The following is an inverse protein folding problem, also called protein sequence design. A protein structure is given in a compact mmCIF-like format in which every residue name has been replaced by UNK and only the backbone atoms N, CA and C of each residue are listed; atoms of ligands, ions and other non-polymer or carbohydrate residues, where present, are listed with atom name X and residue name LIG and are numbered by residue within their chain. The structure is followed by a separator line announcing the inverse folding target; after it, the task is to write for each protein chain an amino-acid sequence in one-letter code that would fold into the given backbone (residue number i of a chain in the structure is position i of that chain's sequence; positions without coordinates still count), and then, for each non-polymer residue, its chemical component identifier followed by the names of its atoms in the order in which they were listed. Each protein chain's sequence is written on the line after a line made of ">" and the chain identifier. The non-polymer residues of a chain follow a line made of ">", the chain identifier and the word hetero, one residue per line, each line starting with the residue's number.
data_IF_493201342573
#
_entry.id   IF_493201342573
#
_cell.length_a   1.000
_cell.length_b   1.000
_cell.length_c   1.000
_cell.angle_alpha   90.00
_cell.angle_beta   90.00
_cell.angle_gamma   90.00
#
_symmetry.space_group_name_H-M   'P 1'
#
loop_
_entity.id
_entity.type
_entity.pdbx_description
1 polymer ?
#
# COMPACT_ATOMS: atom_id res chain seq x y z
N UNK A 1 -20.30 -15.84 -17.37
CA UNK A 1 -18.86 -14.68 -17.47
C UNK A 1 -17.79 -15.52 -18.13
N UNK A 2 -17.41 -15.15 -19.74
CA UNK A 2 -16.05 -16.20 -20.22
C UNK A 2 -14.66 -15.67 -18.72
N UNK A 3 -13.67 -16.78 -18.41
CA UNK A 3 -13.07 -16.90 -17.38
C UNK A 3 -12.23 -16.04 -18.01
N UNK A 4 -11.54 -14.36 -17.77
CA UNK A 4 -10.48 -13.49 -18.19
C UNK A 4 -9.51 -14.53 -18.81
N UNK A 5 -9.19 -14.35 -19.83
CA UNK A 5 -7.61 -15.00 -20.97
C UNK A 5 -6.26 -14.42 -19.87
N UNK A 6 -6.02 -16.28 -19.67
CA UNK A 6 -5.18 -15.81 -18.62
C UNK A 6 -3.82 -15.20 -19.21
N UNK A 7 -3.38 -15.14 -20.36
CA UNK A 7 -2.49 -14.01 -20.89
C UNK A 7 -2.47 -12.15 -20.11
N UNK A 8 -3.61 -12.18 -20.15
CA UNK A 8 -3.68 -10.94 -19.41
C UNK A 8 -3.02 -10.46 -18.21
N UNK A 9 -2.77 -11.49 -17.25
CA UNK A 9 -1.85 -11.58 -15.91
C UNK A 9 -0.51 -11.86 -15.74
N UNK A 10 -0.14 -11.92 -17.04
CA UNK A 10 1.26 -12.30 -17.35
C UNK A 10 2.39 -11.06 -16.29
N UNK A 11 2.82 -11.10 -15.65
CA UNK A 11 3.84 -9.80 -15.20
C UNK A 11 5.26 -9.75 -16.09
N UNK A 12 5.37 -10.67 -17.39
CA UNK A 12 6.08 -10.25 -18.20
C UNK A 12 5.83 -8.98 -18.61
N UNK A 13 4.61 -8.63 -18.85
CA UNK A 13 4.28 -7.39 -19.87
C UNK A 13 3.76 -6.08 -18.50
N UNK A 14 3.33 -6.32 -17.83
CA UNK A 14 2.70 -5.54 -16.33
C UNK A 14 4.24 -4.31 -16.20
N UNK A 15 3.84 -3.23 -16.66
CA UNK A 15 4.67 -1.82 -16.16
C UNK A 15 5.03 -1.60 -15.21
N UNK A 16 6.35 -1.48 -14.64
CA UNK A 16 6.85 -1.23 -13.43
C UNK A 16 7.15 -2.66 -12.52
N UNK A 17 6.92 -3.72 -12.95
CA UNK A 17 7.15 -5.20 -12.98
C UNK A 17 7.90 -5.88 -13.84
N UNK A 18 7.43 -6.68 -15.02
CA UNK A 18 7.96 -6.93 -16.33
C UNK A 18 8.69 -5.60 -17.46
N UNK A 19 7.93 -5.02 -17.03
CA UNK A 19 8.12 -3.96 -18.43
C UNK A 19 8.86 -2.49 -17.70
N UNK A 20 9.56 -2.01 -18.26
CA UNK A 20 10.07 -0.93 -17.36
C UNK A 20 9.34 0.15 -17.16
N UNK A 21 8.78 0.74 -16.70
CA UNK A 21 8.32 2.32 -16.42
C UNK A 21 8.37 3.05 -17.43
N UNK A 22 7.41 3.65 -17.94
CA UNK A 22 7.25 5.02 -19.02
C UNK A 22 6.16 6.09 -18.45
N UNK A 23 6.24 7.37 -18.97
CA UNK A 23 5.41 8.24 -18.90
C UNK A 23 4.10 8.20 -18.61
N UNK A 24 3.50 6.88 -20.35
CA UNK A 24 2.33 6.98 -20.34
C UNK A 24 1.48 5.82 -18.79
N UNK A 25 2.40 5.52 -18.17
CA UNK A 25 2.04 4.18 -17.54
C UNK A 25 1.52 4.60 -15.91
N UNK A 26 2.92 6.09 -15.86
CA UNK A 26 2.38 7.33 -14.81
C UNK A 26 0.98 7.96 -15.23
N UNK A 27 0.91 8.39 -16.24
CA UNK A 27 -0.31 9.23 -16.47
C UNK A 27 -1.62 7.83 -16.33
N UNK A 28 -1.48 6.56 -16.56
CA UNK A 28 -2.76 5.70 -15.82
C UNK A 28 -2.93 5.88 -15.03
N UNK A 29 -1.65 5.35 -13.66
CA UNK A 29 -1.68 5.55 -12.51
C UNK A 29 -2.38 6.11 -11.96
N UNK A 30 -2.00 7.59 -12.14
CA UNK A 30 -3.00 8.75 -11.89
C UNK A 30 -4.34 8.30 -12.00
N UNK A 31 -5.16 8.17 -13.01
CA UNK A 31 -6.36 7.85 -13.64
C UNK A 31 -6.92 7.08 -12.84
N UNK A 32 -6.17 5.47 -12.66
CA UNK A 32 -6.71 4.24 -11.82
C UNK A 32 -6.65 4.53 -10.03
N UNK A 33 -5.86 5.55 -9.92
CA UNK A 33 -5.77 5.55 -8.40
C UNK A 33 -6.83 6.66 -7.93
N UNK A 34 -6.96 7.45 -8.42
CA UNK A 34 -8.01 8.47 -8.19
C UNK A 34 -9.22 7.77 -8.70
N UNK A 35 -9.52 6.82 -9.36
CA UNK A 35 -10.76 5.62 -9.18
C UNK A 35 -10.89 4.96 -8.24
N UNK A 36 -9.90 4.79 -7.43
CA UNK A 36 -9.77 3.69 -5.87
C UNK A 36 -10.73 4.39 -4.88
N UNK A 37 -11.75 4.27 -3.87
CA UNK A 37 -12.59 4.59 -3.00
C UNK A 37 -11.90 5.26 -2.24
N UNK A 38 -12.32 6.37 -1.56
CA UNK A 38 -11.58 6.90 -0.24
C UNK A 38 -11.25 5.88 0.71
N UNK A 39 -10.55 5.56 1.77
CA UNK A 39 -10.05 5.28 2.69
C UNK A 39 -11.38 4.67 3.25
N UNK A 40 -12.25 5.53 4.16
CA UNK A 40 -13.09 5.89 5.21
C UNK A 40 -14.32 4.96 4.33
N UNK A 41 -14.48 5.03 2.76
CA UNK A 41 -15.47 4.01 2.14
C UNK A 41 -15.11 2.90 1.99
N UNK A 42 -13.86 2.34 1.86
CA UNK A 42 -13.37 1.23 2.23
C UNK A 42 -14.02 -0.04 3.15
N UNK A 43 -14.47 -1.45 3.23
CA UNK A 43 -15.58 -1.95 4.38
C UNK A 43 -13.78 -2.07 5.55
N UNK A 44 -14.19 -2.36 6.46
CA UNK A 44 -12.87 -3.05 7.21
C UNK A 44 -12.85 -4.34 6.72
N UNK A 45 -11.74 -4.94 5.95
CA UNK A 45 -11.71 -5.80 5.35
C UNK A 45 -11.30 -7.26 6.20
N UNK A 46 -10.81 -6.96 6.88
CA UNK A 46 -10.23 -8.17 8.14
C UNK A 46 -11.18 -8.39 9.11
N UNK A 47 -12.50 -7.88 8.41
CA UNK A 47 -13.65 -7.61 9.84
C UNK A 47 -14.53 -8.27 9.17
N UNK A 48 -14.96 -7.71 8.35
CA UNK A 48 -16.27 -7.65 7.47
C UNK A 48 -16.13 -9.06 6.42
N UNK A 49 -14.64 -9.51 5.66
CA UNK A 49 -14.16 -10.00 4.46
C UNK A 49 -13.01 -10.99 4.87
N UNK A 50 -12.99 -11.65 6.35
CA UNK A 50 -11.69 -12.35 6.49
C UNK A 50 -11.33 -13.67 5.92
N UNK A 51 -12.29 -14.28 5.17
CA UNK A 51 -12.33 -15.15 3.90
C UNK A 51 -11.35 -14.96 2.86
N UNK A 52 -11.89 -14.12 2.48
CA UNK A 52 -11.56 -13.72 1.56
C UNK A 52 -9.56 -13.28 1.61
N UNK A 53 -8.92 -12.15 2.44
CA UNK A 53 -7.74 -12.08 2.97
C UNK A 53 -7.20 -13.75 3.21
N UNK A 54 -7.98 -14.35 4.25
CA UNK A 54 -7.18 -16.01 4.24
C UNK A 54 -7.11 -16.75 3.03
N UNK A 55 -7.83 -16.79 1.90
CA UNK A 55 -8.06 -17.38 0.38
C UNK A 55 -6.89 -16.77 0.17
N UNK A 56 -6.51 -15.10 -0.04
CA UNK A 56 -4.86 -14.59 -0.57
C UNK A 56 -3.84 -14.89 -0.09
N UNK A 57 -3.79 -14.74 1.13
CA UNK A 57 -2.70 -15.60 2.04
C UNK A 57 -2.34 -16.91 1.47
N UNK A 58 -3.31 -17.36 1.12
CA UNK A 58 -2.85 -19.29 0.95
C UNK A 58 -2.60 -19.36 -0.43
N UNK A 59 -3.05 -18.54 -1.05
CA UNK A 59 -2.33 -18.23 -2.53
C UNK A 59 -0.53 -17.93 -2.65
N UNK A 60 -0.77 -16.46 -2.10
CA UNK A 60 1.01 -15.84 -1.63
C UNK A 60 1.48 -16.87 -0.81
N UNK A 61 1.13 -17.69 0.01
CA UNK A 61 1.83 -18.86 0.63
C UNK A 61 2.50 -19.99 -0.21
N UNK A 62 1.32 -20.53 -0.91
CA UNK A 62 1.38 -21.60 -1.71
C UNK A 62 2.40 -21.34 -2.91
N UNK A 63 2.67 -20.07 -3.73
CA UNK A 63 3.68 -19.46 -4.37
C UNK A 63 4.78 -18.96 -3.72
N UNK A 64 5.43 -19.26 -2.19
CA UNK A 64 6.14 -18.90 -1.29
C UNK A 64 6.68 -17.27 -1.62
N UNK A 65 5.84 -16.16 -2.04
CA UNK A 65 5.73 -15.15 -2.28
C UNK A 65 5.71 -14.39 -0.63
N UNK A 66 5.40 -14.73 0.22
CA UNK A 66 5.06 -13.42 1.30
C UNK A 66 6.26 -12.36 1.44
N UNK A 67 7.31 -12.41 1.38
CA UNK A 67 8.60 -12.30 1.44
C UNK A 67 8.37 -11.02 0.57
N UNK A 68 7.84 -10.45 0.20
CA UNK A 68 7.79 -9.88 -1.19
C UNK A 68 6.24 -8.78 -1.30
N UNK A 69 5.58 -10.11 -1.39
CA UNK A 69 4.04 -9.56 -1.60
C UNK A 69 2.79 -9.62 -0.50
N UNK A 70 2.25 -8.72 -0.52
CA UNK A 70 1.25 -8.81 0.56
C UNK A 70 -0.43 -8.68 -0.45
N UNK A 71 -1.37 -8.90 0.00
CA UNK A 71 -2.47 -8.46 -0.30
C UNK A 71 -3.19 -6.91 0.56
N UNK A 72 -3.28 -5.86 -0.16
CA UNK A 72 -3.73 -4.78 0.65
C UNK A 72 -5.01 -3.91 -0.14
N UNK A 73 -5.24 -3.36 0.79
CA UNK A 73 -7.08 -3.05 0.53
C UNK A 73 -6.59 -1.51 -0.29
N UNK A 74 -7.29 -1.78 -1.56
CA UNK A 74 -7.24 -1.20 -2.56
C UNK A 74 -7.91 0.52 -2.18
N UNK A 75 -7.33 1.55 -1.93
CA UNK A 75 -7.75 2.94 -1.04
C UNK A 75 -7.04 4.05 -1.96
N UNK A 76 -7.65 4.89 -1.96
CA UNK A 76 -6.76 6.75 -1.50
C UNK A 76 -6.84 7.29 -0.66
N UNK A 77 -5.57 7.86 -0.67
CA UNK A 77 -5.98 8.64 0.29
C UNK A 77 -6.39 10.17 0.22
N UNK A 78 -5.75 11.15 -1.37
CA UNK A 78 -6.34 11.86 -1.46
C UNK A 78 -7.05 11.77 -3.56
N UNK A 79 -7.53 12.69 -3.34
CA UNK A 79 -7.46 13.01 -5.14
C UNK A 79 -6.02 13.43 -6.11
N UNK A 80 -5.57 12.99 -7.02
CA UNK A 80 -4.02 13.34 -6.65
C UNK A 80 -4.29 14.61 -8.27
N UNK A 81 -3.68 15.99 -8.65
CA UNK A 81 -3.79 16.42 -9.66
C UNK A 81 -3.29 15.71 -10.97
N UNK A 82 -3.81 16.64 -12.43
CA UNK A 82 -3.29 15.63 -13.48
C UNK A 82 -1.65 15.96 -13.50
N UNK A 83 -1.18 15.17 -14.25
CA UNK A 83 0.50 14.78 -14.21
C UNK A 83 1.16 14.96 -12.76
N UNK A 84 0.74 14.37 -11.97
CA UNK A 84 1.31 13.35 -10.66
C UNK A 84 0.93 12.34 -10.62
N UNK A 85 1.70 11.63 -9.67
CA UNK A 85 1.53 9.95 -9.39
C UNK A 85 2.14 10.08 -7.78
N UNK A 86 1.44 9.29 -7.13
CA UNK A 86 1.77 8.96 -5.62
C UNK A 86 3.29 8.33 -5.59
N UNK A 87 4.44 9.36 -5.04
CA UNK A 87 5.30 8.68 -4.97
C UNK A 87 6.18 8.85 -3.21
N UNK A 88 6.22 7.69 -2.92
CA UNK A 88 7.09 7.49 -1.32
C UNK A 88 8.40 7.71 -1.82
N UNK A 89 9.23 8.88 -0.21
CA UNK A 89 10.33 9.43 -0.52
C UNK A 89 10.67 9.01 0.84
N UNK A 90 11.89 8.80 1.32
CA UNK A 90 12.37 9.07 2.60
C UNK A 90 12.67 10.33 3.22
N UNK A 91 12.16 10.36 4.32
CA UNK A 91 12.34 11.90 4.80
C UNK A 91 13.22 12.12 6.13
N UNK A 92 14.38 10.88 6.02
CA UNK A 92 15.85 11.04 6.60
C UNK A 92 15.69 10.58 7.94
N UNK A 93 14.21 10.39 8.36
CA UNK A 93 13.94 9.71 9.97
C UNK A 93 14.54 8.03 9.45
N UNK A 94 14.75 7.36 10.78
CA UNK A 94 14.72 5.80 10.30
C UNK A 94 13.13 5.20 10.34
N UNK A 95 12.90 4.63 8.89
CA UNK A 95 11.49 4.12 9.11
C UNK A 95 10.65 4.99 8.65
N UNK A 96 11.03 5.70 7.99
CA UNK A 96 9.71 7.03 8.16
C UNK A 96 9.82 7.59 6.50
N UNK A 97 8.97 7.22 6.10
CA UNK A 97 8.53 8.05 4.27
C UNK A 97 7.29 8.58 4.63
N UNK A 98 7.52 9.05 3.09
CA UNK A 98 6.31 9.81 2.78
C UNK A 98 5.69 9.73 1.22
N UNK A 99 4.45 9.77 1.69
CA UNK A 99 3.70 9.34 -0.10
C UNK A 99 2.80 10.86 -0.46
N UNK A 100 3.40 10.83 -1.20
CA UNK A 100 3.40 12.44 -2.01
C UNK A 100 2.83 12.39 -3.34
N UNK A 101 1.61 13.48 -4.14
CA UNK A 101 1.58 13.70 -5.37
C UNK A 101 2.95 14.38 -5.68
N UNK A 102 3.74 13.68 -7.33
CA UNK A 102 4.67 13.92 -7.51
C UNK A 102 4.72 14.25 -8.74
N UNK A 103 4.95 15.55 -9.08
CA UNK A 103 4.88 15.95 -11.15
C UNK A 103 5.57 14.88 -11.52
N UNK A 104 5.06 14.04 -12.95
CA UNK A 104 5.17 13.14 -13.63
C UNK A 104 6.85 13.97 -14.47
N UNK A 105 6.61 15.00 -15.04
CA UNK A 105 7.79 15.68 -15.63
C UNK A 105 9.22 15.82 -14.89
N UNK A 106 9.12 15.94 -13.54
CA UNK A 106 10.63 15.86 -12.55
C UNK A 106 10.90 14.40 -12.29
N UNK A 107 10.09 13.72 -13.07
CA UNK A 107 10.75 12.24 -11.72
C UNK A 107 11.49 11.31 -13.36
N UNK A 108 12.74 10.42 -12.29
CA UNK A 108 13.32 9.83 -13.46
C UNK A 108 12.66 8.87 -13.15
N UNK A 109 12.07 7.89 -14.06
CA UNK A 109 11.27 6.84 -14.09
C UNK A 109 12.39 5.45 -13.89
N UNK A 110 13.52 5.85 -14.20
CA UNK A 110 14.26 4.18 -13.80
C UNK A 110 15.17 4.67 -12.39
N UNK A 111 14.71 5.46 -11.61
CA UNK A 111 14.88 5.79 -10.18
C UNK A 111 14.07 5.44 -9.04
N UNK A 112 12.48 4.73 -9.68
CA UNK A 112 11.45 4.28 -8.83
C UNK A 112 11.47 3.14 -9.25
N UNK A 113 10.17 2.67 -8.39
CA UNK A 113 9.53 1.44 -9.18
C UNK A 113 8.06 1.31 -8.22
N UNK A 114 7.20 0.46 -8.57
CA UNK A 114 5.94 0.69 -7.98
C UNK A 114 5.74 -0.50 -6.98
N UNK A 115 4.63 -0.03 -5.90
CA UNK A 115 4.55 -0.62 -5.06
C UNK A 115 3.48 -0.63 -4.75
N UNK A 116 2.44 -0.64 -5.67
CA UNK A 116 1.04 -0.68 -5.72
C UNK A 116 0.37 -1.69 -7.15
N UNK A 117 -0.25 -2.24 -7.24
CA UNK A 117 -0.78 -2.61 -8.30
C UNK A 117 -2.31 -3.28 -8.43
N UNK A 118 -3.21 -2.15 -9.34
CA UNK A 118 -4.75 -2.55 -9.08
C UNK A 118 -4.93 -3.52 -9.84
N UNK A 119 -5.79 -4.75 -9.68
CA UNK A 119 -5.93 -5.81 -10.58
C UNK A 119 -7.19 -5.42 -11.47
N UNK A 120 -7.19 -5.27 -12.86
CA UNK A 120 -8.28 -4.80 -13.86
C UNK A 120 -8.05 -5.96 -14.81
N UNK A 121 -9.02 -5.43 -15.56
CA UNK A 121 -9.65 -7.05 -16.27
C UNK A 121 -8.61 -6.69 -17.75
N UNK A 122 -7.71 -5.56 -18.01
CA UNK A 122 -6.35 -5.58 -18.90
C UNK A 122 -5.32 -5.68 -18.05
N UNK A 123 -5.05 -6.92 -17.02
CA UNK A 123 -3.97 -6.57 -16.39
C UNK A 123 -3.88 -5.95 -15.13
N UNK A 124 -2.61 -6.08 -14.80
CA UNK A 124 -1.92 -5.00 -13.85
C UNK A 124 -1.52 -3.70 -13.86
N UNK A 125 -2.20 -3.16 -12.63
CA UNK A 125 -1.51 -1.26 -13.18
C UNK A 125 -0.90 -0.73 -12.07
N UNK A 126 -0.21 -0.42 -12.12
CA UNK A 126 0.89 0.37 -10.80
C UNK A 126 -0.04 1.44 -10.60
N UNK A 127 -0.03 1.85 -9.37
CA UNK A 127 -0.95 2.96 -8.88
C UNK A 127 -0.05 3.80 -7.69
N UNK A 128 0.97 3.35 -7.20
CA UNK A 128 1.58 4.20 -6.27
C UNK A 128 3.22 3.53 -6.70
N UNK A 129 4.03 4.34 -6.06
CA UNK A 129 5.72 4.26 -6.74
C UNK A 129 6.45 4.54 -5.69
N UNK A 130 7.25 4.04 -4.97
CA UNK A 130 8.35 4.75 -4.38
C UNK A 130 9.97 4.97 -5.14
N UNK A 131 10.66 5.89 -4.37
CA UNK A 131 12.48 6.08 -4.98
C UNK A 131 13.23 5.38 -4.48
N UNK A 132 13.87 4.78 -5.53
CA UNK A 132 15.28 3.84 -5.55
C UNK A 132 14.55 2.52 -6.26
N UNK A 133 15.63 1.40 -6.17
CA UNK A 133 15.37 0.62 -6.81
C UNK A 133 13.83 -0.48 -6.89
N UNK A 134 13.54 -1.43 -7.50
CA UNK A 134 12.82 -2.18 -6.70
C UNK A 134 12.89 -3.27 -5.69
N UNK A 135 12.63 -3.56 -4.85
CA UNK A 135 13.13 -4.40 -3.77
C UNK A 135 13.18 -6.12 -4.03
N UNK A 136 12.57 -6.29 -5.75
CA UNK A 136 12.24 -7.05 -6.08
C UNK A 136 12.44 -7.56 -7.98
N UNK A 137 13.01 -8.61 -8.60
CA UNK A 137 13.77 -8.20 -9.30
C UNK A 137 12.97 -9.32 -10.37
N UNK A 138 12.72 -8.62 -11.92
CA UNK A 138 11.69 -9.06 -13.03
C UNK A 138 11.46 -10.85 -12.43
N UNK A 139 12.28 -11.57 -12.53
CA UNK A 139 12.01 -13.10 -12.40
C UNK A 139 11.92 -13.62 -11.17
N UNK A 140 11.50 -13.00 -10.39
CA UNK A 140 11.50 -13.55 -8.92
C UNK A 140 9.60 -13.36 -8.39
N UNK A 141 8.94 -12.99 -9.90
CA UNK A 141 7.50 -13.04 -9.73
C UNK A 141 7.19 -14.22 -10.65
N UNK A 142 6.81 -15.29 -9.68
CA UNK A 142 5.93 -16.56 -10.99
C UNK A 142 4.77 -15.99 -11.57
N UNK A 143 4.58 -16.38 -13.12
CA UNK A 143 3.28 -15.95 -13.94
C UNK A 143 2.15 -16.84 -12.64
N UNK A 144 2.37 -17.93 -12.85
CA UNK A 144 1.78 -18.87 -11.93
C UNK A 144 0.79 -18.07 -10.63
N UNK A 145 0.95 -17.24 -9.93
CA UNK A 145 0.88 -16.60 -8.77
C UNK A 145 0.03 -15.21 -9.29
N UNK A 146 0.99 -14.83 -10.26
CA UNK A 146 -0.11 -13.38 -10.74
C UNK A 146 -1.25 -13.55 -11.24
N UNK A 147 -1.55 -14.61 -12.24
CA UNK A 147 -2.36 -15.50 -12.84
C UNK A 147 -3.43 -16.07 -11.90
N UNK A 148 -2.89 -16.35 -10.88
CA UNK A 148 -4.16 -17.29 -9.59
C UNK A 148 -4.54 -16.09 -8.86
N UNK A 149 -3.92 -15.20 -8.38
CA UNK A 149 -4.43 -13.95 -7.21
C UNK A 149 -5.09 -13.33 -8.12
N UNK A 150 -4.82 -13.01 -9.07
CA UNK A 150 -5.36 -11.86 -10.04
C UNK A 150 -7.02 -12.59 -10.78
N UNK A 151 -6.85 -14.00 -10.81
CA UNK A 151 -8.07 -14.53 -10.87
C UNK A 151 -9.08 -14.80 -9.69
N UNK A 152 -8.50 -15.15 -8.24
CA UNK A 152 -9.35 -15.06 -7.21
C UNK A 152 -9.69 -13.67 -7.31
N UNK A 153 -8.99 -12.31 -7.03
CA UNK A 153 -9.92 -10.96 -7.43
C UNK A 153 -11.10 -11.00 -8.06
N UNK A 154 -10.83 -11.46 -9.18
CA UNK A 154 -11.86 -11.13 -10.53
C UNK A 154 -13.00 -12.07 -10.63
N UNK A 155 -12.47 -13.02 -9.90
CA UNK A 155 -13.97 -14.23 -10.03
C UNK A 155 -14.64 -13.63 -8.61
N UNK A 156 -14.41 -13.27 -7.58
CA UNK A 156 -14.83 -12.91 -6.29
C UNK A 156 -15.47 -11.47 -6.00
N UNK A 157 -15.40 -10.08 -7.22
CA UNK A 157 -15.39 -8.89 -7.51
C UNK A 157 -14.62 -8.33 -6.52
N UNK A 158 -13.46 -8.71 -6.08
CA UNK A 158 -12.28 -7.83 -5.18
C UNK A 158 -11.58 -7.24 -5.94
N UNK A 159 -11.58 -6.42 -7.41
CA UNK A 159 -10.77 -5.68 -7.71
C UNK A 159 -10.97 -3.60 -7.75
N UNK A 160 -12.01 -3.65 -6.94
CA UNK A 160 -12.14 -2.28 -6.11
C UNK A 160 -11.58 -2.74 -4.59
N UNK A 161 -11.56 -3.88 -4.12
CA UNK A 161 -11.57 -3.50 -3.00
C UNK A 161 -9.56 -4.48 -2.23
N UNK A 162 -8.72 -4.75 -3.25
CA UNK A 162 -7.69 -5.70 -3.08
C UNK A 162 -6.78 -5.07 -4.31
N UNK A 163 -5.62 -4.49 -3.40
CA UNK A 163 -4.29 -4.65 -4.34
C UNK A 163 -3.49 -5.08 -4.23
N UNK A 164 -2.58 -5.84 -5.35
CA UNK A 164 -1.23 -6.24 -5.12
C UNK A 164 -0.50 -5.33 -4.54
N UNK A 165 0.26 -5.54 -3.46
CA UNK A 165 1.21 -4.36 -2.64
C UNK A 165 3.10 -5.52 -2.78
N UNK A 166 3.89 -4.81 -3.38
CA UNK A 166 5.24 -5.47 -3.70
C UNK A 166 6.43 -4.62 -2.96
N UNK A 167 6.96 -5.23 -1.85
CA UNK A 167 7.57 -4.36 -1.04
C UNK A 167 8.54 -5.58 -0.54
N UNK A 168 10.03 -5.17 0.17
CA UNK A 168 11.06 -5.90 1.26
C UNK A 168 10.33 -6.68 2.58
N UNK A 169 9.75 -7.45 2.27
CA UNK A 169 8.82 -7.64 3.75
C UNK A 169 9.96 -8.87 4.90
N UNK A 170 10.61 -8.94 3.77
CA UNK A 170 11.87 -10.19 4.91
C UNK A 170 12.70 -9.44 5.73
N UNK A 171 12.77 -8.04 5.68
CA UNK A 171 13.83 -7.41 6.09
C UNK A 171 13.34 -6.53 7.43
N UNK A 172 11.55 -6.32 7.32
CA UNK A 172 11.08 -5.28 7.92
C UNK A 172 10.35 -6.41 9.25
N UNK A 173 10.53 -6.41 10.57
CA UNK A 173 10.18 -6.84 11.62
C UNK A 173 9.18 -6.22 12.35
N UNK A 174 9.09 -4.63 11.58
CA UNK A 174 8.11 -3.77 11.88
C UNK A 174 7.15 -3.46 10.78
N UNK A 175 5.63 -4.06 11.69
CA UNK A 175 4.44 -3.57 10.46
C UNK A 175 4.56 -1.81 10.92
N UNK A 176 3.85 -1.37 9.83
CA UNK A 176 4.03 0.05 9.30
C UNK A 176 2.72 0.38 10.00
N UNK A 177 2.38 1.75 9.55
CA UNK A 177 1.14 2.71 10.27
C UNK A 177 0.99 3.57 8.81
N UNK A 178 0.27 3.43 8.46
CA UNK A 178 -0.13 5.15 7.37
C UNK A 178 -1.20 6.07 8.11
N UNK A 179 -0.67 7.27 8.29
CA UNK A 179 -1.33 8.37 8.45
C UNK A 179 -1.23 9.80 7.44
N UNK A 180 -2.91 9.81 7.17
CA UNK A 180 -3.20 11.38 6.39
C UNK A 180 -3.28 12.17 7.09
N UNK A 181 -2.00 13.10 6.26
CA UNK A 181 -1.54 14.48 7.05
C UNK A 181 -2.27 15.68 6.08
N UNK A 182 -2.89 17.04 6.22
CA UNK A 182 -2.41 18.30 6.32
C UNK A 182 -2.35 19.27 6.49
N UNK A 183 -1.28 19.68 5.88
CA UNK A 183 -0.22 20.61 6.07
C UNK A 183 -0.35 21.55 5.73
N UNK A 184 -1.13 22.75 6.17
CA UNK A 184 -1.65 24.11 5.89
C UNK A 184 -2.53 23.69 4.36
N UNK A 185 -2.24 25.10 3.99
CA UNK A 185 -2.71 24.71 2.22
C UNK A 185 -2.48 23.75 1.43
N UNK A 186 -1.09 22.92 1.66
CA UNK A 186 -0.12 22.04 1.14
C UNK A 186 -1.61 20.88 0.25
N UNK A 187 -1.38 20.27 -0.68
CA UNK A 187 -1.46 18.69 -0.80
C UNK A 187 -1.42 18.33 0.05
N UNK A 188 -2.69 16.82 0.47
CA UNK A 188 -2.29 15.86 1.62
C UNK A 188 -1.46 15.01 1.15
N UNK A 189 -0.65 14.71 2.07
CA UNK A 189 0.14 13.73 2.43
C UNK A 189 -0.14 12.01 2.68
N UNK A 190 0.64 11.48 2.51
CA UNK A 190 0.63 10.13 3.88
C UNK A 190 1.82 10.10 3.96
N UNK A 191 2.16 9.38 5.50
CA UNK A 191 3.47 9.06 6.16
C UNK A 191 3.26 8.27 6.86
N UNK A 192 4.36 7.30 6.51
CA UNK A 192 4.15 5.93 6.63
C UNK A 192 5.57 5.63 7.76
N UNK A 193 5.04 5.61 8.86
CA UNK A 193 5.81 5.10 10.54
C UNK A 193 5.96 3.96 10.70
N UNK A 194 6.94 3.66 11.35
CA UNK A 194 6.84 1.72 12.10
C UNK A 194 5.58 2.24 13.08
N UNK A 195 4.67 1.13 13.27
CA UNK A 195 3.26 1.53 13.98
C UNK A 195 3.71 0.93 15.45
N UNK A 196 4.93 0.72 15.74
CA UNK A 196 5.78 1.28 17.15
C UNK A 196 6.02 2.57 17.58
N UNK A 197 5.74 3.51 17.09
CA UNK A 197 5.57 4.92 17.27
C UNK A 197 4.52 5.60 17.17
N UNK A 198 3.78 4.88 16.77
CA UNK A 198 2.10 5.58 17.30
C UNK A 198 1.91 5.80 18.17
N UNK A 199 0.98 6.55 18.86
CA UNK A 199 0.14 6.84 20.00
C UNK A 199 -1.16 5.85 20.35
N UNK A 200 -1.87 4.87 20.65
CA UNK A 200 -2.50 3.60 20.35
C UNK A 200 -3.38 4.48 21.97
N UNK A 201 -3.28 5.14 22.55
CA UNK A 201 -4.24 5.92 23.49
C UNK A 201 -4.96 6.95 22.88
N UNK A 202 -4.49 7.48 21.63
CA UNK A 202 -5.24 8.91 20.50
C UNK A 202 -5.57 8.27 19.37
N UNK A 203 -4.99 6.97 19.03
CA UNK A 203 -4.89 6.51 17.68
C UNK A 203 -5.70 5.24 17.63
N UNK A 204 -6.22 5.05 16.46
CA UNK A 204 -6.96 3.48 16.25
C UNK A 204 -5.79 2.88 14.78
N UNK A 205 -5.28 1.74 15.08
CA UNK A 205 -4.71 1.23 13.91
C UNK A 205 -5.85 0.08 12.98
N UNK A 206 -6.00 0.74 12.43
CA UNK A 206 -7.26 0.01 10.98
C UNK A 206 -6.11 -1.33 9.92
N UNK A 207 -6.33 -2.07 10.14
CA UNK A 207 -5.80 -3.43 8.81
C UNK A 207 -5.73 -2.45 7.73
N UNK A 208 -4.90 -1.96 6.72
CA UNK A 208 -4.68 -2.08 5.61
C UNK A 208 -4.23 -3.46 4.69
N UNK A 209 -2.90 -3.76 5.23
CA UNK A 209 -2.43 -4.89 4.69
C UNK A 209 -2.19 -6.04 5.21
N UNK A 210 -1.88 -7.54 5.06
CA UNK A 210 -1.84 -8.50 5.51
C UNK A 210 -0.74 -9.52 5.47
N UNK A 211 0.30 -9.38 6.40
CA UNK A 211 1.53 -10.20 6.18
C UNK A 211 1.24 -11.71 6.05
N UNK A 212 2.19 -12.76 5.30
CA UNK A 212 2.64 -13.95 5.26
C UNK A 212 3.71 -13.88 5.65
N UNK A 213 4.02 -14.81 6.71
CA UNK A 213 5.64 -15.22 7.16
C UNK A 213 6.19 -16.44 6.11
N UNK A 214 7.10 -15.50 6.18
CA UNK A 214 7.90 -16.43 4.75
C UNK A 214 8.04 -17.71 4.76
N UNK A 215 8.22 -18.41 6.05
CA UNK A 215 8.46 -19.77 6.57
C UNK A 215 7.26 -20.52 6.68
N UNK A 216 6.08 -20.06 7.16
CA UNK A 216 5.44 -20.85 7.25
C UNK A 216 4.63 -21.71 6.07
N UNK A 217 5.53 -23.52 5.91
CA UNK A 217 5.29 -24.52 4.79
C UNK A 217 4.38 -24.87 5.91
N UNK A 218 4.06 -24.75 7.48
CA UNK A 218 3.11 -25.81 7.92
C UNK A 218 1.30 -25.21 7.81
N UNK A 219 1.06 -26.61 7.44
CA UNK A 219 -0.50 -26.83 6.68
C UNK A 219 -1.04 -25.94 8.46
N UNK A 220 -1.49 -25.25 8.42
CA UNK A 220 -2.49 -24.00 9.31
C UNK A 220 -3.26 -25.15 9.47
N UNK A 221 -3.39 -26.32 10.36
CA UNK A 221 -5.12 -26.91 10.29
C UNK A 221 -6.14 -25.89 10.03
N UNK A 222 -7.12 -26.29 9.10
CA UNK A 222 -8.31 -25.33 9.03
C UNK A 222 -9.27 -25.46 10.35
N UNK A 223 -8.79 -24.86 11.09
CA UNK A 223 -9.75 -24.50 12.34
C UNK A 223 -8.66 -24.08 13.92
N UNK A 224 -7.38 -23.59 13.77
CA UNK A 224 -7.58 -22.16 14.90
C UNK A 224 -8.09 -21.06 14.12
N UNK A 225 -7.78 -20.62 15.17
CA UNK A 225 -8.61 -18.97 15.53
C UNK A 225 -7.13 -18.45 15.13
N UNK A 226 -6.72 -17.92 13.97
CA UNK A 226 -5.39 -16.89 13.33
C UNK A 226 -6.08 -16.62 11.94
N UNK A 227 -6.94 -15.46 12.09
CA UNK A 227 -7.02 -13.93 11.43
C UNK A 227 -5.86 -13.70 10.89
N UNK A 228 -5.34 -13.55 9.39
CA UNK A 228 -4.38 -13.04 9.11
C UNK A 228 -3.96 -11.58 9.78
N UNK A 229 -2.21 -11.93 10.09
CA UNK A 229 -1.74 -10.88 10.81
C UNK A 229 -1.33 -9.49 9.79
N UNK A 230 -1.70 -8.42 10.69
CA UNK A 230 -1.67 -6.76 9.94
C UNK A 230 -0.43 -7.34 9.15
N UNK A 231 -0.14 -6.60 8.41
CA UNK A 231 1.15 -6.08 7.96
C UNK A 231 1.43 -4.24 7.80
N UNK A 232 0.60 -3.54 7.42
CA UNK A 232 0.11 -2.49 7.61
C UNK A 232 -1.33 -1.84 7.96
N UNK A 233 -1.21 -1.15 8.70
CA UNK A 233 -2.22 -0.31 9.55
C UNK A 233 -2.56 1.39 9.00
N UNK A 234 -4.33 1.33 8.87
CA UNK A 234 -4.21 2.86 8.59
C UNK A 234 -4.49 3.76 10.10
N UNK A 235 -3.63 4.55 10.55
CA UNK A 235 -3.95 4.98 11.95
C UNK A 235 -4.67 6.74 11.84
N UNK A 236 -5.91 6.28 12.65
CA UNK A 236 -7.06 7.35 13.04
C UNK A 236 -6.54 7.69 14.04
N UNK A 237 -7.26 8.90 14.15
CA UNK A 237 -6.53 9.87 15.19
C UNK A 237 -8.57 9.62 15.92
N UNK A 238 -8.71 9.60 17.48
CA UNK A 238 -9.83 8.83 17.84
C UNK A 238 -10.30 9.92 19.35
N UNK A 239 -9.39 10.92 19.22
CA UNK A 239 -9.15 11.98 19.94
C UNK A 239 -8.33 13.60 20.17
N UNK A 240 -8.67 14.33 20.15
CA UNK A 240 -10.33 14.44 20.65
C UNK A 240 -11.30 14.26 19.82
N UNK A 241 -10.80 14.59 18.22
CA UNK A 241 -11.58 14.50 17.60
C UNK A 241 -11.90 12.77 16.64
N UNK A 242 -12.72 12.43 16.46
CA UNK A 242 -12.48 11.37 15.11
C UNK A 242 -12.25 11.56 13.65
N UNK A 243 -11.08 11.48 13.18
CA UNK A 243 -10.60 11.83 12.14
C UNK A 243 -9.63 11.10 11.43
N UNK A 244 -9.75 10.71 10.32
CA UNK A 244 -8.74 10.23 9.26
C UNK A 244 -7.69 10.97 9.10
N UNK A 245 -7.89 11.72 8.76
CA UNK A 245 -6.93 13.37 8.74
C UNK A 245 -6.45 14.41 9.43
N UNK A 246 -5.14 14.16 9.80
CA UNK A 246 -4.52 15.24 10.71
C UNK A 246 -4.43 16.27 10.10
N UNK A 247 -5.24 17.67 10.36
CA UNK A 247 -4.60 19.00 10.05
C UNK A 247 -3.70 19.67 10.84
N UNK A 248 -2.99 20.43 10.22
CA UNK A 248 -1.97 21.42 10.71
C UNK A 248 -1.97 22.88 10.15
N UNK A 249 -2.09 23.66 10.73
CA UNK A 249 -1.93 25.63 9.90
C UNK A 249 -0.95 26.10 10.82
N UNK A 250 -0.12 26.88 10.19
CA UNK A 250 0.73 27.93 10.47
C UNK A 250 2.10 27.44 11.38
N UNK A 251 2.68 25.83 10.80
CA UNK A 251 3.55 25.15 11.60
C UNK A 251 4.75 25.28 11.22
N UNK A 252 4.74 26.09 10.29
CA UNK A 252 6.04 26.69 9.16
C UNK A 252 6.44 25.86 8.04
N UNK A 253 7.37 25.59 7.45
CA UNK A 253 7.49 25.12 6.47
C UNK A 253 7.31 23.29 6.13
N UNK A 254 6.79 23.02 5.12
CA UNK A 254 6.66 21.42 4.87
C UNK A 254 8.19 20.39 4.62
N UNK A 255 8.64 20.24 5.69
CA UNK A 255 9.90 19.49 5.92
C UNK A 255 9.88 18.38 7.00
N UNK A 256 10.74 17.26 6.65
CA UNK A 256 10.72 16.33 7.26
C UNK A 256 10.40 16.72 9.07
N UNK A 257 11.71 17.17 9.47
CA UNK A 257 11.97 18.19 10.91
C UNK A 257 10.95 18.60 11.85
N UNK A 258 10.02 19.19 10.68
CA UNK A 258 8.94 20.29 11.22
C UNK A 258 8.06 19.06 11.41
N UNK A 259 7.42 18.43 10.73
CA UNK A 259 6.21 17.03 10.74
C UNK A 259 6.68 16.15 11.71
N UNK A 260 7.78 15.46 12.09
CA UNK A 260 7.83 14.84 12.92
C UNK A 260 8.07 15.26 14.29
N UNK A 261 8.49 16.71 14.86
CA UNK A 261 8.61 17.49 15.79
C UNK A 261 6.87 17.68 16.00
N UNK A 262 5.98 18.15 14.85
CA UNK A 262 4.68 18.52 15.42
C UNK A 262 3.64 17.33 16.05
N UNK A 263 3.97 16.47 15.05
CA UNK A 263 3.20 14.95 15.24
C UNK A 263 3.80 14.58 17.25
N UNK A 264 4.83 14.77 17.24
CA UNK A 264 5.58 14.38 18.99
C UNK A 264 4.65 15.27 19.29
N UNK A 265 4.96 16.34 19.74
CA UNK A 265 4.17 17.15 20.88
C UNK A 265 2.88 17.35 20.64
N UNK A 266 2.39 16.60 19.64
CA UNK A 266 0.51 16.55 19.75
C UNK A 266 0.32 15.07 20.57
N UNK A 267 1.47 14.46 20.62
CA UNK A 267 1.51 12.73 20.97
C UNK A 267 0.76 11.99 20.28
N UNK A 268 1.01 12.24 19.39
CA UNK A 268 0.49 11.23 18.08
C UNK A 268 2.11 10.04 17.71
N UNK A 269 2.94 10.55 18.10
CA UNK A 269 3.94 9.70 17.62
C UNK A 269 4.83 10.02 19.48
N UNK A 270 4.97 8.49 19.81
CA UNK A 270 5.72 8.23 21.03
C UNK A 270 6.54 8.03 21.22
N UNK A 271 7.92 7.55 20.13
CA UNK A 271 9.52 6.74 20.56
C UNK A 271 9.85 7.68 19.49
N UNK A 272 10.45 8.70 18.58
CA UNK A 272 10.96 8.82 17.24
C UNK A 272 12.11 9.00 17.67
#
# INVERSE_FOLDING_TARGET
>A
MAAPATAAFDPAVAPGLGQPLNAKDLDIARFVYNELPYFEDQPHLHSKHPEHIKALNDIIRRHSMGHVVHAHSAHRHAIIPDGTVRLDTGMGVHGFTWNRATEIKVLDVNKIHATFFKITENGLVPIEFAAGPSPIAKADIPAEFVAQFATYIMDNGLDSLIALEIGNFAKLPTTMAEMEIQWDTEEPFTLNVPASVINVDVMELIPTSWNVKANDQESVPSGSDSNPRPGTYYAAVIRPVNTHKVFFSGRGPLVPENVTKTLVEMGLLINV
#
